data_IF_316579670258
#
_entry.id   IF_316579670258
#
_cell.length_a   1.000
_cell.length_b   1.000
_cell.length_c   1.000
_cell.angle_alpha   90.00
_cell.angle_beta   90.00
_cell.angle_gamma   90.00
#
_symmetry.space_group_name_H-M   'P 1'
#
loop_
_entity.id
_entity.type
_entity.pdbx_description
1 polymer ?
#
# COMPACT_ATOMS: atom_id res chain seq x y z
N UNK A 1 -100.43 85.15 -21.62
CA UNK A 1 -98.78 85.59 -21.73
C UNK A 1 -98.48 84.46 -20.41
N UNK A 2 -98.07 83.16 -20.21
CA UNK A 2 -98.17 81.88 -19.78
C UNK A 2 -96.96 80.87 -20.95
N UNK A 3 -96.68 81.37 -21.85
CA UNK A 3 -95.68 80.32 -22.72
C UNK A 3 -94.30 80.99 -22.52
N UNK A 4 -93.94 81.89 -22.25
CA UNK A 4 -92.30 82.63 -22.27
C UNK A 4 -91.78 82.28 -21.00
N UNK A 5 -92.36 81.83 -19.58
CA UNK A 5 -91.78 81.11 -18.59
C UNK A 5 -91.12 79.62 -18.70
N UNK A 6 -92.03 79.25 -19.84
CA UNK A 6 -91.20 77.98 -19.31
C UNK A 6 -90.04 77.12 -19.83
N UNK A 7 -89.51 78.43 -21.12
CA UNK A 7 -88.67 77.95 -21.68
C UNK A 7 -87.18 78.42 -21.14
N UNK A 8 -86.94 79.41 -19.98
CA UNK A 8 -86.27 79.99 -18.94
C UNK A 8 -86.26 78.85 -18.04
N UNK A 9 -86.97 77.81 -17.64
CA UNK A 9 -87.14 77.06 -16.68
C UNK A 9 -86.09 75.53 -17.27
N UNK A 10 -86.52 74.95 -18.53
CA UNK A 10 -85.68 74.38 -19.19
C UNK A 10 -84.44 74.62 -19.38
N UNK A 11 -84.04 75.91 -19.54
CA UNK A 11 -82.54 76.00 -20.03
C UNK A 11 -81.53 76.48 -18.91
N UNK A 12 -82.53 76.84 -17.47
CA UNK A 12 -81.95 76.85 -16.14
C UNK A 12 -81.74 75.40 -15.57
N UNK A 13 -82.82 74.07 -16.20
CA UNK A 13 -82.47 72.90 -15.71
C UNK A 13 -80.84 72.38 -16.38
N UNK A 14 -80.96 72.96 -17.82
CA UNK A 14 -79.94 72.36 -18.69
C UNK A 14 -78.73 72.93 -18.71
N UNK A 15 -78.62 73.97 -17.68
CA UNK A 15 -77.56 74.65 -17.08
C UNK A 15 -77.16 73.93 -15.88
N UNK A 16 -77.92 73.86 -14.98
CA UNK A 16 -77.93 73.05 -13.76
C UNK A 16 -77.13 71.64 -14.02
N UNK A 17 -77.96 70.35 -15.38
CA UNK A 17 -77.55 69.18 -15.69
C UNK A 17 -76.06 69.61 -15.63
N UNK A 18 -75.81 70.40 -16.69
CA UNK A 18 -74.64 70.48 -17.18
C UNK A 18 -73.82 70.91 -16.23
N UNK A 19 -73.56 72.10 -15.50
CA UNK A 19 -72.76 71.96 -13.91
C UNK A 19 -72.17 71.01 -13.07
N UNK A 20 -74.08 70.06 -13.04
CA UNK A 20 -73.41 68.96 -12.24
C UNK A 20 -72.62 67.68 -12.44
N UNK A 21 -72.82 67.58 -14.64
CA UNK A 21 -71.85 66.54 -14.68
C UNK A 21 -70.30 66.90 -14.96
N UNK A 22 -70.25 68.60 -15.09
CA UNK A 22 -69.21 69.34 -14.90
C UNK A 22 -68.14 69.17 -13.48
N UNK A 23 -68.85 69.00 -12.65
CA UNK A 23 -68.49 69.03 -11.50
C UNK A 23 -68.25 67.76 -11.01
N UNK A 24 -68.91 66.78 -11.08
CA UNK A 24 -69.14 65.62 -11.17
C UNK A 24 -67.45 64.66 -11.96
N UNK A 25 -67.80 65.10 -12.90
CA UNK A 25 -66.25 64.88 -14.05
C UNK A 25 -64.82 65.72 -13.31
N UNK A 26 -65.07 66.97 -12.56
CA UNK A 26 -64.41 67.67 -12.17
C UNK A 26 -63.39 66.25 -10.59
N UNK A 27 -64.18 66.49 -9.92
CA UNK A 27 -64.36 65.74 -9.03
C UNK A 27 -63.78 63.96 -9.22
N UNK A 28 -64.00 63.37 -10.03
CA UNK A 28 -63.62 61.66 -10.32
C UNK A 28 -62.16 62.37 -11.12
N UNK A 29 -62.04 63.13 -11.76
CA UNK A 29 -60.71 64.05 -12.17
C UNK A 29 -59.47 63.59 -10.94
N UNK A 30 -59.81 64.17 -10.10
CA UNK A 30 -59.15 64.94 -9.10
C UNK A 30 -58.66 63.61 -7.96
N UNK A 31 -59.60 62.54 -8.16
CA UNK A 31 -59.67 61.38 -7.33
C UNK A 31 -58.83 60.50 -8.21
N UNK A 32 -58.81 59.88 -9.26
CA UNK A 32 -58.20 59.62 -10.63
C UNK A 32 -56.64 60.58 -10.12
N UNK A 33 -56.03 61.96 -10.38
CA UNK A 33 -55.04 62.28 -10.25
C UNK A 33 -54.40 61.98 -8.71
N UNK A 34 -55.19 61.49 -7.52
CA UNK A 34 -54.69 61.04 -6.63
C UNK A 34 -54.41 60.00 -5.88
N UNK A 35 -54.79 59.09 -6.67
CA UNK A 35 -54.99 57.62 -7.10
C UNK A 35 -53.70 57.42 -8.03
N UNK A 36 -53.39 58.01 -8.75
CA UNK A 36 -52.26 57.79 -9.50
C UNK A 36 -51.09 58.54 -8.91
N UNK A 37 -51.45 59.36 -8.31
CA UNK A 37 -50.05 59.81 -7.35
C UNK A 37 -49.68 59.06 -6.49
N UNK A 38 -50.24 58.46 -5.17
CA UNK A 38 -50.18 57.41 -4.66
C UNK A 38 -49.34 56.02 -5.30
N UNK A 39 -50.16 55.52 -6.40
CA UNK A 39 -49.34 54.70 -6.75
C UNK A 39 -48.04 54.98 -7.43
N UNK A 40 -47.72 56.20 -8.18
CA UNK A 40 -46.48 56.68 -8.69
C UNK A 40 -46.16 56.92 -7.21
N UNK A 41 -46.06 57.10 -5.91
CA UNK A 41 -45.29 57.10 -4.74
C UNK A 41 -44.94 55.74 -4.26
N UNK A 42 -45.83 55.12 -4.58
CA UNK A 42 -45.58 53.12 -3.78
C UNK A 42 -44.20 52.76 -5.37
N UNK A 43 -44.57 52.86 -6.23
CA UNK A 43 -44.02 52.42 -7.45
C UNK A 43 -42.32 53.15 -7.61
N UNK A 44 -42.10 54.43 -6.67
CA UNK A 44 -40.82 54.89 -6.72
C UNK A 44 -40.40 53.93 -4.96
N UNK A 45 -41.16 53.94 -4.39
CA UNK A 45 -40.68 53.53 -2.55
C UNK A 45 -39.97 52.03 -3.15
N UNK A 46 -41.14 51.27 -4.08
CA UNK A 46 -40.94 49.75 -3.94
C UNK A 46 -39.52 49.71 -5.04
N UNK A 47 -39.46 50.49 -6.22
CA UNK A 47 -38.31 50.34 -6.91
C UNK A 47 -36.73 51.16 -6.04
N UNK A 48 -36.96 51.76 -5.12
CA UNK A 48 -36.29 52.32 -4.01
C UNK A 48 -35.61 50.39 -3.50
N UNK A 49 -36.52 49.85 -3.01
CA UNK A 49 -36.78 48.59 -2.10
C UNK A 49 -35.52 47.87 -2.59
N UNK A 50 -36.29 47.60 -4.34
CA UNK A 50 -35.78 46.83 -5.03
C UNK A 50 -34.15 46.69 -5.40
N UNK A 51 -33.66 48.24 -5.83
CA UNK A 51 -32.69 48.59 -5.92
C UNK A 51 -31.69 48.21 -4.65
N UNK A 52 -32.23 48.93 -3.18
CA UNK A 52 -31.33 48.06 -2.23
C UNK A 52 -30.81 46.67 -2.26
N UNK A 53 -32.00 45.80 -2.53
CA UNK A 53 -31.98 44.25 -2.68
C UNK A 53 -31.07 43.75 -3.39
N UNK A 54 -30.91 44.55 -4.65
CA UNK A 54 -29.70 44.42 -5.91
C UNK A 54 -28.45 44.60 -5.15
N UNK A 55 -28.55 46.24 -4.58
CA UNK A 55 -27.25 46.00 -3.92
C UNK A 55 -26.50 44.98 -2.66
N UNK A 56 -27.43 44.89 -1.58
CA UNK A 56 -27.34 43.92 -1.22
C UNK A 56 -26.95 42.36 -1.55
N UNK A 57 -27.30 41.62 -2.49
CA UNK A 57 -27.10 40.46 -3.70
C UNK A 57 -25.84 40.92 -4.06
N UNK A 58 -25.40 42.01 -4.75
CA UNK A 58 -24.05 42.27 -5.49
C UNK A 58 -23.29 42.18 -3.91
N UNK A 59 -23.32 42.67 -2.95
CA UNK A 59 -22.27 42.09 -2.34
C UNK A 59 -22.37 40.67 -1.44
N UNK A 60 -23.30 40.19 -1.43
CA UNK A 60 -23.61 38.85 -0.98
C UNK A 60 -22.33 37.92 -2.41
N UNK A 61 -23.03 38.47 -3.34
CA UNK A 61 -22.29 37.67 -4.72
C UNK A 61 -20.88 38.04 -4.20
N UNK A 62 -19.99 39.09 -4.33
CA UNK A 62 -18.56 39.48 -4.09
C UNK A 62 -18.18 38.46 -3.15
N UNK A 63 -19.20 38.65 -1.80
CA UNK A 63 -18.30 37.54 -0.65
C UNK A 63 -18.27 35.96 -1.09
N UNK A 64 -19.51 35.08 -1.66
CA UNK A 64 -19.61 34.34 -2.04
C UNK A 64 -17.66 33.87 -2.93
N UNK A 65 -18.06 35.13 -3.99
CA UNK A 65 -16.71 34.85 -4.91
C UNK A 65 -15.53 34.74 -3.97
N UNK A 66 -15.44 35.09 -3.12
CA UNK A 66 -13.95 35.22 -1.58
C UNK A 66 -13.82 34.35 -1.23
N UNK A 67 -14.77 33.40 -0.45
CA UNK A 67 -15.07 32.41 0.16
C UNK A 67 -14.45 30.85 -0.95
N UNK A 68 -14.99 31.32 -2.27
CA UNK A 68 -14.54 30.49 -3.24
C UNK A 68 -13.36 30.20 -3.57
N UNK A 69 -12.40 31.44 -3.66
CA UNK A 69 -10.74 31.66 -3.51
C UNK A 69 -10.37 30.84 -2.31
N UNK A 70 -10.71 31.41 -1.28
CA UNK A 70 -10.14 31.01 0.11
C UNK A 70 -10.21 29.18 -0.03
N UNK A 71 -11.81 28.89 -0.31
CA UNK A 71 -11.88 27.04 -0.41
C UNK A 71 -10.60 26.67 -1.91
N UNK A 72 -10.36 27.52 -2.79
CA UNK A 72 -9.69 26.71 -4.17
C UNK A 72 -8.08 27.11 -3.04
N UNK A 73 -7.64 27.67 -2.80
CA UNK A 73 -6.69 27.79 -1.44
C UNK A 73 -6.38 26.82 -1.32
N UNK A 74 -7.60 26.39 0.16
CA UNK A 74 -7.50 25.23 0.99
C UNK A 74 -7.58 24.06 0.20
N UNK A 75 -8.02 23.49 -0.79
CA UNK A 75 -7.95 22.56 -1.31
C UNK A 75 -7.21 22.47 -1.88
N UNK A 76 -5.96 23.33 -2.90
CA UNK A 76 -4.86 23.17 -2.91
C UNK A 76 -3.50 22.56 -1.96
N UNK A 77 -3.78 23.72 -0.76
CA UNK A 77 -2.56 23.49 0.62
C UNK A 77 -3.18 21.68 1.02
N UNK A 78 -4.75 21.12 1.10
CA UNK A 78 -4.70 19.89 1.68
C UNK A 78 -4.19 18.93 0.32
N UNK A 79 -3.66 19.10 -0.80
CA UNK A 79 -3.39 18.53 -1.91
C UNK A 79 -1.91 18.18 -1.71
N UNK A 80 -1.18 19.54 -1.63
CA UNK A 80 0.46 19.66 -0.94
C UNK A 80 0.59 18.64 0.15
N UNK A 81 -0.43 19.22 1.03
CA UNK A 81 -0.10 18.28 2.42
C UNK A 81 -0.22 16.23 2.27
N UNK A 82 -1.11 15.92 1.31
CA UNK A 82 -1.08 14.60 1.16
C UNK A 82 -0.50 13.96 0.08
N UNK A 83 0.32 15.14 -0.87
CA UNK A 83 1.51 14.45 -1.19
C UNK A 83 2.99 14.23 -0.53
N UNK A 84 3.31 15.08 0.44
CA UNK A 84 3.97 15.12 1.73
C UNK A 84 3.67 13.95 2.45
N UNK A 85 2.41 13.73 3.08
CA UNK A 85 2.49 12.38 3.41
C UNK A 85 2.87 10.69 2.83
N UNK A 86 2.33 11.07 1.50
CA UNK A 86 2.99 10.39 0.62
C UNK A 86 4.30 9.65 0.91
N UNK A 87 5.13 11.08 0.84
CA UNK A 87 6.70 11.03 0.89
C UNK A 87 6.95 10.69 1.80
N UNK A 88 6.85 11.07 2.85
CA UNK A 88 6.43 10.58 5.02
C UNK A 88 6.36 8.73 4.43
N UNK A 89 5.32 8.52 3.92
CA UNK A 89 4.91 7.22 4.67
C UNK A 89 6.06 6.21 3.12
N UNK A 90 6.45 6.73 2.15
CA UNK A 90 7.47 5.94 1.43
C UNK A 90 8.92 5.93 1.98
N UNK A 91 9.36 6.89 2.95
CA UNK A 91 10.58 7.04 3.40
C UNK A 91 10.44 6.43 5.13
N UNK A 92 9.30 6.47 5.63
CA UNK A 92 8.93 5.94 6.80
C UNK A 92 9.19 3.91 6.31
N UNK A 93 8.82 3.38 5.48
CA UNK A 93 8.58 2.02 4.86
C UNK A 93 10.21 1.88 4.24
N UNK A 94 11.28 2.67 3.86
CA UNK A 94 12.32 2.65 3.68
C UNK A 94 13.50 2.69 4.72
N UNK A 95 12.91 3.39 5.69
CA UNK A 95 13.66 3.40 7.23
C UNK A 95 13.59 2.40 7.36
N UNK A 96 12.07 1.61 7.61
CA UNK A 96 12.10 0.65 8.18
C UNK A 96 12.35 -0.92 8.17
N UNK A 97 13.09 -1.04 6.65
CA UNK A 97 13.32 -1.91 6.02
C UNK A 97 14.80 -1.87 6.33
N UNK A 98 15.66 -0.76 6.34
CA UNK A 98 16.91 -0.27 6.59
C UNK A 98 17.59 -0.80 8.57
N UNK A 99 16.15 -0.85 9.24
CA UNK A 99 16.73 -0.53 11.12
C UNK A 99 15.98 -2.23 10.58
N UNK A 100 15.47 -3.19 10.14
CA UNK A 100 14.71 -4.46 10.24
C UNK A 100 16.19 -5.39 9.36
N UNK A 101 16.88 -4.71 8.16
CA UNK A 101 18.34 -5.37 7.70
C UNK A 101 19.40 -5.29 8.71
N UNK A 102 19.10 -3.91 9.50
CA UNK A 102 20.75 -3.70 10.60
C UNK A 102 20.34 -4.40 11.90
N UNK A 103 19.34 -4.91 11.93
CA UNK A 103 18.55 -5.88 13.32
C UNK A 103 18.77 -7.17 13.06
N UNK A 104 19.36 -7.96 11.78
CA UNK A 104 19.35 -9.02 11.60
C UNK A 104 20.71 -9.70 11.95
N UNK A 105 20.38 -11.03 12.64
CA UNK A 105 21.90 -11.11 12.73
C UNK A 105 22.54 -11.73 11.81
N UNK A 106 23.86 -11.80 11.46
CA UNK A 106 24.63 -11.68 10.09
C UNK A 106 25.76 -13.24 10.65
N UNK A 107 26.27 -13.25 9.36
CA UNK A 107 27.82 -13.93 9.43
C UNK A 107 27.96 -14.48 8.33
N UNK A 108 29.32 -15.24 8.09
CA UNK A 108 29.87 -15.75 6.88
C UNK A 108 30.22 -17.30 7.06
N UNK A 109 29.97 -17.67 5.94
CA UNK A 109 30.04 -19.51 5.52
C UNK A 109 31.06 -19.29 4.28
N UNK A 110 31.81 -19.81 4.55
CA UNK A 110 33.00 -20.54 3.44
C UNK A 110 33.01 -21.50 3.15
N UNK A 111 32.70 -22.29 2.20
CA UNK A 111 33.00 -23.74 2.02
C UNK A 111 34.07 -24.33 1.58
N UNK A 112 35.05 -24.92 2.07
CA UNK A 112 36.07 -25.12 1.96
C UNK A 112 36.27 -25.70 0.46
N UNK A 113 36.61 -25.24 -0.38
CA UNK A 113 37.41 -25.93 -1.34
C UNK A 113 38.17 -27.35 -1.31
N UNK A 114 38.25 -28.38 -1.30
CA UNK A 114 39.32 -29.08 -1.45
C UNK A 114 39.60 -29.49 -2.76
N UNK A 115 40.40 -30.09 -3.34
CA UNK A 115 41.12 -29.82 -4.84
C UNK A 115 40.55 -30.74 -5.41
N UNK A 116 39.53 -30.73 -5.55
CA UNK A 116 38.33 -31.84 -6.25
C UNK A 116 37.94 -31.59 -7.74
N UNK A 117 38.08 -31.64 -8.98
CA UNK A 117 37.83 -31.49 -10.05
C UNK A 117 36.26 -31.23 -10.17
N UNK A 118 35.59 -32.33 -9.49
CA UNK A 118 33.79 -32.21 -9.80
C UNK A 118 33.38 -32.15 -8.63
N UNK A 119 32.32 -31.24 -8.57
CA UNK A 119 31.41 -31.74 -7.47
C UNK A 119 30.16 -32.87 -7.67
N UNK A 120 29.75 -33.23 -6.54
CA UNK A 120 28.35 -33.93 -6.89
C UNK A 120 27.63 -33.31 -5.93
N UNK A 121 26.48 -32.75 -7.07
CA UNK A 121 25.34 -31.83 -5.86
C UNK A 121 24.10 -32.42 -6.09
N UNK A 122 23.48 -32.49 -4.98
CA UNK A 122 22.53 -33.34 -4.27
C UNK A 122 21.48 -32.46 -3.72
N UNK A 123 20.79 -31.94 -4.80
CA UNK A 123 19.32 -31.35 -4.10
C UNK A 123 18.21 -32.05 -4.26
N UNK A 124 18.05 -33.45 -3.58
CA UNK A 124 17.24 -34.05 -3.21
C UNK A 124 17.00 -35.23 -4.24
N UNK A 125 16.01 -35.62 -5.12
CA UNK A 125 15.73 -36.45 -6.58
C UNK A 125 16.83 -35.68 -7.62
N UNK A 126 17.28 -34.56 -7.73
CA UNK A 126 18.09 -33.58 -8.32
C UNK A 126 19.44 -33.25 -8.34
N UNK A 127 19.88 -34.42 -8.95
CA UNK A 127 21.65 -34.00 -8.59
C UNK A 127 22.19 -34.70 -10.11
N UNK A 128 23.73 -33.98 -9.89
CA UNK A 128 24.43 -33.73 -10.72
C UNK A 128 25.75 -33.57 -10.61
N UNK A 129 26.45 -33.82 -11.12
CA UNK A 129 28.21 -33.83 -11.31
C UNK A 129 28.41 -32.25 -12.31
N UNK A 130 29.19 -31.40 -11.33
CA UNK A 130 29.75 -30.00 -11.93
C UNK A 130 31.04 -29.80 -11.55
N UNK A 131 31.51 -29.58 -12.95
CA UNK A 131 32.81 -28.82 -12.89
C UNK A 131 33.71 -28.01 -12.35
N UNK A 132 34.23 -28.11 -11.58
CA UNK A 132 34.98 -27.08 -10.79
C UNK A 132 35.01 -25.50 -11.53
N UNK A 133 35.55 -26.05 -12.86
CA UNK A 133 35.79 -24.70 -14.36
C UNK A 133 34.00 -24.00 -14.21
N UNK A 134 33.29 -24.62 -13.84
CA UNK A 134 32.12 -23.93 -14.45
C UNK A 134 31.70 -23.16 -13.31
N UNK A 135 31.80 -23.75 -12.22
CA UNK A 135 31.78 -22.74 -10.87
C UNK A 135 33.04 -21.51 -10.81
N UNK A 136 33.76 -21.00 -11.70
CA UNK A 136 34.28 -20.03 -11.83
C UNK A 136 33.57 -18.59 -11.97
N UNK A 137 32.30 -18.93 -12.88
CA UNK A 137 31.62 -18.28 -12.83
C UNK A 137 29.83 -18.52 -12.21
N UNK A 138 28.62 -17.50 -11.63
CA UNK A 138 28.30 -17.74 -10.74
C UNK A 138 26.96 -18.91 -11.66
N UNK A 139 26.98 -19.58 -11.20
CA UNK A 139 25.74 -21.10 -11.88
C UNK A 139 24.97 -20.94 -10.98
N UNK A 140 23.48 -20.22 -11.61
CA UNK A 140 22.40 -20.37 -10.97
C UNK A 140 21.48 -21.20 -11.47
N UNK A 141 20.53 -21.87 -10.36
CA UNK A 141 19.98 -22.88 -10.61
C UNK A 141 18.60 -22.83 -9.83
N UNK A 142 17.44 -23.59 -9.66
CA UNK A 142 16.65 -23.35 -9.30
C UNK A 142 15.84 -24.50 -8.04
N UNK A 143 15.39 -24.10 -7.38
CA UNK A 143 15.19 -24.89 -6.09
C UNK A 143 13.16 -24.59 -5.98
N UNK A 144 12.92 -25.63 -6.57
CA UNK A 144 11.53 -24.99 -7.39
C UNK A 144 10.81 -23.30 -8.20
N UNK A 145 10.66 -22.29 -6.94
CA UNK A 145 10.73 -20.98 -7.68
C UNK A 145 12.10 -20.25 -6.76
N UNK A 146 12.43 -21.18 -6.29
CA UNK A 146 13.79 -20.23 -5.50
C UNK A 146 15.03 -20.50 -6.18
N UNK A 147 15.81 -19.46 -6.37
CA UNK A 147 16.94 -19.09 -7.04
C UNK A 147 17.91 -19.75 -5.86
N UNK A 148 18.60 -20.38 -6.79
CA UNK A 148 19.98 -21.35 -5.80
C UNK A 148 21.03 -20.99 -6.99
N UNK A 149 21.97 -19.98 -6.45
CA UNK A 149 23.54 -20.20 -6.93
C UNK A 149 24.54 -20.99 -6.10
N UNK A 150 26.03 -21.24 -7.07
CA UNK A 150 26.80 -21.81 -6.46
C UNK A 150 28.15 -21.01 -7.54
N UNK A 151 29.28 -20.16 -6.59
CA UNK A 151 30.13 -20.02 -7.31
C UNK A 151 31.83 -20.01 -6.65
N UNK A 152 32.60 -20.60 -7.51
CA UNK A 152 34.04 -20.74 -6.68
C UNK A 152 34.90 -19.13 -6.74
N UNK A 153 34.82 -18.76 -5.47
CA UNK A 153 35.89 -17.88 -5.09
C UNK A 153 37.39 -17.78 -4.41
N UNK A 154 38.48 -16.95 -4.42
CA UNK A 154 39.65 -17.86 -3.97
C UNK A 154 40.00 -18.83 -2.95
N UNK A 155 39.50 -19.61 -3.75
CA UNK A 155 39.06 -21.74 -3.56
C UNK A 155 38.19 -21.65 -2.17
N UNK A 156 37.42 -20.62 -2.18
CA UNK A 156 36.26 -21.03 -1.71
C UNK A 156 34.62 -21.54 -2.33
N UNK A 157 34.04 -22.41 -2.28
CA UNK A 157 32.62 -22.80 -2.67
C UNK A 157 31.58 -21.51 -2.07
N UNK A 158 30.95 -20.76 -2.43
CA UNK A 158 30.03 -19.71 -2.35
C UNK A 158 28.96 -19.83 -2.76
N UNK A 159 27.93 -19.82 -1.85
CA UNK A 159 26.23 -19.73 -1.97
C UNK A 159 25.40 -18.99 -2.00
N UNK A 160 24.60 -18.76 -2.82
CA UNK A 160 23.60 -17.61 -2.71
C UNK A 160 22.12 -18.43 -2.78
N UNK A 161 21.22 -18.13 -1.97
CA UNK A 161 20.03 -18.98 -1.44
C UNK A 161 19.00 -17.59 -0.67
N UNK A 162 17.61 -17.78 -0.92
CA UNK A 162 16.89 -16.98 -0.29
C UNK A 162 15.56 -17.36 0.15
N UNK A 163 15.53 -18.30 1.48
CA UNK A 163 13.84 -18.69 1.96
C UNK A 163 13.12 -17.59 2.49
N UNK A 164 12.10 -18.01 2.18
CA UNK A 164 10.37 -16.96 3.07
C UNK A 164 9.75 -17.98 3.81
N UNK A 165 8.81 -17.79 4.05
CA UNK A 165 7.51 -18.14 4.86
C UNK A 165 6.67 -18.06 3.95
N UNK A 166 5.52 -18.78 4.33
CA UNK A 166 4.33 -18.64 3.45
C UNK A 166 3.75 -17.12 3.45
N UNK A 167 3.91 -16.22 3.88
CA UNK A 167 3.64 -14.87 3.57
C UNK A 167 4.54 -14.55 2.82
N UNK A 168 5.66 -15.14 2.39
CA UNK A 168 6.37 -14.02 1.46
C UNK A 168 7.58 -13.01 2.50
N UNK A 169 7.73 -13.59 3.59
CA UNK A 169 8.97 -12.62 4.57
C UNK A 169 9.72 -13.81 4.84
N UNK A 170 10.84 -12.88 4.34
CA UNK A 170 12.35 -13.26 4.22
C UNK A 170 12.50 -14.10 5.84
N UNK A 171 12.91 -15.35 6.17
CA UNK A 171 13.08 -16.07 6.88
C UNK A 171 14.94 -16.03 7.12
N UNK A 172 15.49 -16.21 5.82
CA UNK A 172 16.94 -16.81 6.03
C UNK A 172 17.11 -16.17 4.56
N UNK A 173 18.95 -15.53 4.65
CA UNK A 173 18.70 -14.71 3.15
C UNK A 173 20.79 -15.81 3.43
N UNK A 174 21.49 -16.00 2.04
CA UNK A 174 22.62 -16.24 2.03
C UNK A 174 22.88 -15.96 0.38
N UNK A 175 23.70 -14.54 0.83
CA UNK A 175 24.36 -14.35 -0.73
C UNK A 175 25.96 -14.38 -0.73
N UNK A 176 26.59 -15.43 -1.51
CA UNK A 176 27.84 -15.56 -1.51
C UNK A 176 28.47 -15.83 -0.43
N UNK A 177 27.95 -16.24 0.51
CA UNK A 177 28.20 -16.47 1.87
C UNK A 177 28.36 -15.98 2.79
N UNK A 178 27.62 -15.04 2.79
CA UNK A 178 27.08 -14.01 3.83
C UNK A 178 25.97 -14.67 4.07
N UNK A 179 25.44 -14.76 5.09
CA UNK A 179 24.37 -14.83 5.44
C UNK A 179 23.44 -13.93 6.65
N UNK A 180 21.71 -13.43 6.49
CA UNK A 180 21.59 -12.80 7.41
C UNK A 180 19.88 -13.41 7.67
N UNK A 181 19.57 -13.37 8.81
CA UNK A 181 18.51 -14.05 9.41
C UNK A 181 17.34 -13.07 10.05
N UNK A 182 16.21 -13.46 9.82
CA UNK A 182 15.10 -12.64 10.87
C UNK A 182 15.00 -13.47 12.17
N UNK A 183 15.31 -12.68 13.16
CA UNK A 183 15.27 -13.40 14.66
C UNK A 183 13.60 -13.62 14.57
N UNK A 184 13.17 -13.26 14.52
CA UNK A 184 11.36 -12.81 14.35
C UNK A 184 10.98 -14.56 14.42
N UNK A 185 11.45 -15.68 13.46
CA UNK A 185 11.38 -16.32 12.71
C UNK A 185 12.51 -17.62 13.04
N UNK A 186 13.86 -16.96 12.65
CA UNK A 186 14.84 -18.38 12.99
C UNK A 186 15.43 -17.95 14.68
N UNK A 187 15.74 -18.88 15.34
CA UNK A 187 16.40 -19.41 16.45
C UNK A 187 17.57 -19.14 16.19
N UNK A 188 18.95 -20.32 15.73
CA UNK A 188 19.80 -20.44 15.39
C UNK A 188 20.49 -20.37 14.32
N UNK A 189 22.01 -20.10 13.82
CA UNK A 189 22.50 -20.55 12.69
C UNK A 189 23.41 -21.09 12.99
N UNK A 190 24.28 -22.43 12.70
CA UNK A 190 25.29 -23.33 12.95
C UNK A 190 25.88 -22.89 11.91
N UNK A 191 27.13 -23.11 11.90
CA UNK A 191 28.14 -23.19 10.54
C UNK A 191 29.68 -23.29 10.84
N UNK A 192 30.32 -23.64 9.99
CA UNK A 192 31.68 -24.22 10.05
C UNK A 192 32.02 -23.55 8.28
N UNK A 193 33.47 -24.43 8.39
CA UNK A 193 33.66 -24.42 6.75
C UNK A 193 33.50 -25.75 5.99
N UNK A 194 32.34 -26.46 6.60
CA UNK A 194 31.39 -27.34 5.95
C UNK A 194 30.43 -27.76 5.56
N UNK A 195 29.76 -26.80 6.43
CA UNK A 195 28.31 -26.72 6.34
C UNK A 195 27.87 -25.78 7.44
N UNK A 196 26.05 -25.61 6.73
CA UNK A 196 25.64 -24.55 7.76
C UNK A 196 24.25 -25.11 7.83
N UNK A 197 23.60 -24.33 9.11
CA UNK A 197 22.39 -25.41 9.54
C UNK A 197 21.21 -24.75 10.16
N UNK A 198 20.53 -24.05 9.50
CA UNK A 198 19.59 -22.93 10.15
C UNK A 198 18.23 -23.55 11.03
N UNK A 199 18.22 -23.30 12.32
CA UNK A 199 16.71 -23.96 13.03
C UNK A 199 15.94 -22.68 13.37
N UNK A 200 14.99 -23.04 13.37
CA UNK A 200 13.38 -22.21 13.46
C UNK A 200 13.15 -22.13 15.27
N UNK A 201 12.35 -21.66 15.33
CA UNK A 201 12.14 -21.43 16.84
C UNK A 201 11.22 -22.73 17.66
N UNK A 202 10.96 -23.64 16.66
CA UNK A 202 10.32 -25.19 17.35
C UNK A 202 11.19 -26.02 17.31
N UNK A 203 12.62 -25.35 16.85
CA UNK A 203 13.81 -26.19 17.03
C UNK A 203 13.88 -27.40 15.81
N UNK A 204 13.38 -26.96 15.07
CA UNK A 204 13.12 -27.79 13.45
C UNK A 204 14.56 -27.10 12.46
N UNK A 205 15.22 -28.02 11.65
CA UNK A 205 16.06 -27.64 10.68
C UNK A 205 15.55 -27.30 9.62
N UNK A 206 15.21 -25.90 9.17
CA UNK A 206 15.10 -25.66 7.97
C UNK A 206 15.63 -25.43 7.28
N UNK A 207 17.08 -25.67 6.68
CA UNK A 207 17.73 -25.33 6.30
C UNK A 207 18.85 -26.33 6.60
N UNK A 208 19.68 -27.26 5.88
CA UNK A 208 20.74 -27.79 5.43
C UNK A 208 21.80 -27.63 4.56
N UNK A 209 22.89 -26.85 4.74
CA UNK A 209 23.52 -27.11 3.75
C UNK A 209 24.89 -27.81 3.73
N UNK A 210 25.25 -29.09 3.17
CA UNK A 210 27.00 -29.49 3.61
C UNK A 210 27.68 -29.76 2.22
N UNK A 211 28.87 -29.12 2.70
CA UNK A 211 29.91 -29.75 1.48
C UNK A 211 30.74 -30.79 2.47
N UNK A 212 30.68 -31.72 2.05
CA UNK A 212 31.54 -33.03 2.69
C UNK A 212 32.50 -33.88 1.55
N UNK A 213 33.85 -33.61 1.77
CA UNK A 213 34.38 -34.27 0.29
C UNK A 213 33.81 -32.83 -1.08
N UNK A 214 33.28 -33.93 -1.85
CA UNK A 214 33.25 -33.11 -3.52
C UNK A 214 31.47 -33.40 -3.27
N UNK A 215 30.80 -33.94 -2.41
CA UNK A 215 29.69 -33.77 -2.42
C UNK A 215 28.75 -32.55 -1.62
N UNK A 216 28.11 -31.92 -2.38
CA UNK A 216 27.03 -30.54 -1.98
C UNK A 216 25.94 -31.18 -1.46
N UNK A 217 25.35 -31.09 -0.50
CA UNK A 217 24.18 -31.53 -0.74
C UNK A 217 23.11 -30.45 0.30
N UNK A 218 22.04 -30.27 -0.26
CA UNK A 218 20.97 -29.02 0.55
C UNK A 218 19.60 -30.13 0.95
N UNK A 219 19.54 -29.73 2.42
CA UNK A 219 17.96 -30.24 2.73
C UNK A 219 17.52 -28.95 2.95
N UNK A 220 16.22 -28.65 3.00
CA UNK A 220 15.34 -27.74 3.48
C UNK A 220 14.05 -27.77 3.10
N UNK A 221 13.21 -26.50 3.63
CA UNK A 221 11.30 -26.68 3.78
C UNK A 221 11.69 -25.31 2.76
N UNK A 222 11.35 -25.28 1.45
CA UNK A 222 10.94 -24.29 0.89
C UNK A 222 9.64 -23.47 0.48
N UNK A 223 8.84 -22.52 0.98
CA UNK A 223 7.66 -22.08 1.17
C UNK A 223 7.23 -21.11 -0.10
N UNK A 224 6.19 -21.87 -0.44
CA UNK A 224 5.57 -21.30 -1.74
C UNK A 224 4.07 -20.53 -1.40
N UNK A 225 3.73 -19.96 -3.03
CA UNK A 225 2.07 -19.51 -2.53
C UNK A 225 0.93 -20.55 -2.11
N UNK A 226 1.10 -22.26 -2.94
CA UNK A 226 -0.05 -23.20 -2.73
C UNK A 226 0.49 -23.79 -1.87
N UNK A 227 1.45 -23.94 -1.61
CA UNK A 227 2.32 -25.64 -0.54
C UNK A 227 4.19 -25.10 -0.27
N UNK A 228 4.40 -26.19 0.20
CA UNK A 228 5.76 -25.92 0.62
C UNK A 228 6.26 -27.33 -0.43
N UNK A 229 7.67 -27.15 -0.93
CA UNK A 229 8.47 -27.98 -1.04
C UNK A 229 9.79 -28.71 -0.29
N UNK A 230 9.55 -30.07 -0.04
CA UNK A 230 10.19 -30.71 1.00
C UNK A 230 11.71 -31.28 0.43
N UNK A 231 12.87 -30.85 0.44
CA UNK A 231 14.26 -31.24 0.06
C UNK A 231 14.82 -31.93 1.08
N UNK A 232 14.96 -33.51 0.74
CA UNK A 232 16.02 -34.15 1.36
C UNK A 232 16.52 -35.18 0.64
N UNK A 233 17.97 -35.54 0.59
CA UNK A 233 19.10 -36.89 0.12
C UNK A 233 17.80 -37.78 -0.33
N UNK A 234 17.45 -38.05 -1.91
CA UNK A 234 16.51 -38.87 -2.15
C UNK A 234 15.24 -38.82 -1.65
N UNK A 235 14.82 -37.49 -1.59
CA UNK A 235 13.54 -37.22 -1.43
C UNK A 235 13.26 -35.75 -2.28
N UNK A 236 12.61 -35.35 -2.91
CA UNK A 236 11.85 -33.99 -3.57
C UNK A 236 10.21 -34.12 -3.62
N UNK A 237 9.71 -33.74 -2.59
CA UNK A 237 8.44 -33.23 -2.50
C UNK A 237 7.49 -32.20 -2.24
N UNK A 238 6.69 -32.13 -3.01
CA UNK A 238 5.80 -30.65 -2.85
C UNK A 238 4.17 -31.12 -2.30
N UNK A 239 4.16 -30.55 -1.35
CA UNK A 239 2.60 -30.92 -0.25
C UNK A 239 2.14 -29.50 -0.50
N UNK A 240 0.70 -29.47 -0.67
CA UNK A 240 0.18 -28.60 -0.81
C UNK A 240 -0.55 -27.83 0.27
N UNK A 241 -0.68 -26.52 0.66
CA UNK A 241 -1.55 -26.20 2.06
C UNK A 241 -2.94 -26.56 2.68
N UNK A 242 -3.17 -27.33 1.61
CA UNK A 242 -4.80 -27.64 1.03
C UNK A 242 -4.53 -29.11 1.69
N UNK A 243 -3.35 -29.89 1.54
CA UNK A 243 -3.55 -31.19 1.93
C UNK A 243 -4.09 -31.14 3.27
N UNK A 244 -5.18 -32.23 3.83
CA UNK A 244 -5.39 -32.84 5.21
C UNK A 244 -4.27 -33.08 6.26
N UNK A 245 -3.31 -33.62 5.60
CA UNK A 245 -2.28 -34.17 6.10
C UNK A 245 -0.80 -33.20 6.52
N UNK A 246 -1.08 -31.89 5.39
CA UNK A 246 0.11 -31.18 5.54
C UNK A 246 1.10 -31.03 6.99
N UNK A 247 0.70 -30.76 8.03
CA UNK A 247 1.15 -30.62 9.06
C UNK A 247 2.02 -32.21 9.76
N UNK A 248 1.47 -33.29 9.57
CA UNK A 248 1.76 -34.40 9.58
C UNK A 248 2.58 -34.85 9.04
N UNK A 249 3.15 -34.27 7.49
CA UNK A 249 3.91 -34.47 6.51
C UNK A 249 5.14 -33.99 6.46
N UNK A 250 4.70 -32.51 7.46
CA UNK A 250 6.00 -31.83 7.74
C UNK A 250 7.00 -32.05 8.92
N UNK A 251 6.04 -32.64 10.01
CA UNK A 251 6.47 -33.29 11.12
C UNK A 251 7.51 -34.73 10.83
N UNK A 252 6.67 -35.53 9.94
CA UNK A 252 7.19 -36.70 9.28
C UNK A 252 8.75 -36.34 8.90
N UNK A 253 8.75 -35.45 8.01
CA UNK A 253 9.92 -35.11 7.44
C UNK A 253 10.97 -34.62 8.62
N UNK A 254 10.48 -33.21 8.95
CA UNK A 254 11.68 -32.76 10.28
C UNK A 254 12.21 -33.97 11.02
N UNK A 255 11.34 -34.98 11.55
CA UNK A 255 11.95 -35.87 12.39
C UNK A 255 13.16 -36.44 11.62
N UNK A 256 12.92 -37.09 10.35
CA UNK A 256 14.14 -37.23 8.91
C UNK A 256 15.24 -36.44 9.44
N UNK A 257 15.25 -35.17 9.27
CA UNK A 257 16.39 -34.34 9.33
C UNK A 257 17.42 -34.39 10.26
N UNK A 258 18.79 -35.10 10.08
CA UNK A 258 19.31 -35.47 11.17
C UNK A 258 20.34 -34.16 11.86
N UNK A 259 20.30 -33.39 12.71
CA UNK A 259 21.17 -32.49 13.04
C UNK A 259 22.62 -32.81 13.16
N UNK A 260 23.44 -31.84 12.31
CA UNK A 260 25.01 -31.60 11.90
C UNK A 260 25.69 -31.60 12.78
N UNK A 261 25.02 -30.38 13.68
CA UNK A 261 25.81 -29.65 14.78
C UNK A 261 25.44 -29.94 16.13
N UNK A 262 26.18 -29.86 17.09
CA UNK A 262 25.80 -30.17 18.73
C UNK A 262 26.30 -29.01 19.40
N UNK A 263 25.61 -28.16 20.40
CA UNK A 263 25.83 -27.02 21.25
C UNK A 263 25.97 -28.14 22.59
N UNK A 264 27.13 -27.62 23.10
CA UNK A 264 27.47 -27.99 24.56
C UNK A 264 27.41 -26.50 25.13
N UNK A 265 26.70 -26.55 26.21
CA UNK A 265 27.00 -25.56 27.14
C UNK A 265 27.36 -24.23 26.58
N UNK A 266 28.48 -23.33 26.85
CA UNK A 266 28.79 -22.21 26.34
C UNK A 266 29.32 -21.80 25.45
N UNK A 267 29.40 -22.83 24.59
CA UNK A 267 30.08 -22.39 23.00
C UNK A 267 28.85 -22.13 22.23
N UNK A 268 28.48 -20.98 22.19
CA UNK A 268 27.27 -20.56 21.12
C UNK A 268 27.18 -20.73 19.68
N UNK A 269 28.44 -21.53 19.49
CA UNK A 269 28.49 -21.98 17.84
C UNK A 269 28.55 -23.46 18.25
N UNK A 270 28.33 -24.03 17.88
CA UNK A 270 27.94 -25.70 18.18
C UNK A 270 28.94 -26.34 17.64
N UNK A 271 29.70 -27.41 17.96
CA UNK A 271 30.32 -28.31 17.22
C UNK A 271 29.90 -29.13 16.64
N UNK A 272 30.39 -29.27 15.16
CA UNK A 272 30.26 -30.52 14.52
C UNK A 272 29.60 -31.79 15.07
N UNK A 273 28.81 -32.49 14.62
CA UNK A 273 29.26 -34.09 15.17
C UNK A 273 30.15 -34.77 14.37
N UNK A 274 30.99 -35.34 15.43
CA UNK A 274 31.92 -36.12 14.69
C UNK A 274 30.94 -37.25 13.97
N UNK A 275 31.43 -36.97 12.34
CA UNK A 275 30.36 -38.18 11.45
C UNK A 275 31.34 -39.54 11.68
N UNK A 276 31.52 -40.49 12.45
CA UNK A 276 32.04 -41.55 11.99
C UNK A 276 31.69 -42.12 10.61
N UNK A 277 32.92 -41.90 9.88
CA UNK A 277 33.38 -42.88 8.60
C UNK A 277 32.70 -44.02 8.63
#
# INVERSE_FOLDING_TARGET
MKKRSMSYMYLIGLILVGLGTFITYKASSIESDKTIRELKDSLNLKNTELQKKQDENNVLSAKILEFQKKLDSNTKAVKEIAHDISKISINTNRISNIIKDEQRQKGKVEFDTNAYEYYEVDLGMVGGLIKKENLNNEETNYINETPFSMLIENDKLLVSLSMKDKNGNLIFDLKKGEWAINKNIVFSVNYDSSGIEVIDREGNIILQIDLIKNNFKVVGTFYEKDGVTLLHPGLLMKVLYSDPNYDKILEEFYSKVVRKFVHYGENYLGKRLNQRQ
#
